data_IF_540869695692
#
_entry.id   IF_540869695692
#
_cell.length_a   1.000
_cell.length_b   1.000
_cell.length_c   1.000
_cell.angle_alpha   90.00
_cell.angle_beta   90.00
_cell.angle_gamma   90.00
#
_symmetry.space_group_name_H-M   'P 1'
#
loop_
_entity.id
_entity.type
_entity.pdbx_description
1 polymer ?
#
# COMPACT_ATOMS: atom_id res chain seq x y z
N UNK A 1 2.50 1.07 -5.91
CA UNK A 1 1.17 0.25 -5.34
C UNK A 1 1.18 -0.95 -6.79
N UNK A 2 1.20 -2.54 -5.84
CA UNK A 2 0.98 -3.45 -6.64
C UNK A 2 -0.02 -4.03 -7.03
N UNK A 3 -0.66 -3.75 -8.22
CA UNK A 3 -2.40 -4.26 -8.59
C UNK A 3 -2.13 -6.24 -8.46
N UNK A 4 -1.10 -6.39 -8.45
CA UNK A 4 -0.90 -8.26 -8.71
C UNK A 4 -1.46 -8.90 -7.06
N UNK A 5 -0.42 -8.17 -6.44
CA UNK A 5 -0.74 -8.82 -5.21
C UNK A 5 -1.82 -8.23 -4.28
N UNK A 6 -2.17 -7.27 -4.92
CA UNK A 6 -3.52 -6.69 -3.97
C UNK A 6 -4.35 -7.52 -4.49
N UNK A 7 -4.55 -8.27 -5.79
CA UNK A 7 -5.51 -9.07 -6.10
C UNK A 7 -5.30 -10.44 -5.24
N UNK A 8 -4.09 -11.01 -5.59
CA UNK A 8 -3.35 -11.84 -4.86
C UNK A 8 -4.36 -12.13 -3.27
N UNK A 9 -3.46 -11.15 -2.24
CA UNK A 9 -4.12 -11.07 -0.95
C UNK A 9 -5.31 -10.60 -0.57
N UNK A 10 -5.87 -9.91 -1.76
CA UNK A 10 -7.56 -9.52 -1.06
C UNK A 10 -7.57 -8.06 -0.77
N UNK A 11 -6.04 -7.56 -0.36
CA UNK A 11 -5.90 -6.08 0.27
C UNK A 11 -4.91 -5.75 -0.66
N UNK A 12 -5.14 -3.75 -0.82
CA UNK A 12 -4.57 -3.44 -1.37
C UNK A 12 -3.00 -3.36 -0.81
N UNK A 13 -2.72 -3.62 -1.53
CA UNK A 13 -0.65 -3.75 -1.58
C UNK A 13 -0.17 -2.08 -2.04
N UNK A 14 -0.16 -1.12 -0.97
CA UNK A 14 0.74 -0.24 -1.44
C UNK A 14 1.97 0.70 -0.53
N UNK A 15 2.54 1.71 -0.98
CA UNK A 15 3.47 2.10 0.33
C UNK A 15 3.37 3.24 -0.89
N UNK A 16 3.73 4.20 0.61
CA UNK A 16 4.68 5.60 0.16
C UNK A 16 5.08 5.94 1.14
N UNK A 17 6.65 6.67 0.05
CA UNK A 17 7.98 6.79 0.77
C UNK A 17 8.42 7.96 0.04
N UNK A 18 9.64 8.97 0.97
CA UNK A 18 10.24 9.85 0.38
C UNK A 18 11.38 9.68 0.88
N UNK A 19 12.38 10.37 -0.25
CA UNK A 19 13.70 10.30 -0.11
C UNK A 19 14.12 11.35 0.76
N UNK A 20 15.87 10.87 1.26
CA UNK A 20 16.49 11.82 1.92
C UNK A 20 17.18 13.26 0.81
N UNK A 21 17.02 14.16 1.48
CA UNK A 21 17.96 15.38 0.59
C UNK A 21 19.32 14.80 0.32
N UNK A 22 19.57 14.97 -0.51
CA UNK A 22 21.35 14.68 -1.36
C UNK A 22 22.40 14.92 -0.15
N UNK A 23 22.62 15.69 0.86
CA UNK A 23 23.49 16.18 1.94
C UNK A 23 23.03 15.72 3.21
N UNK A 24 21.64 15.04 3.15
CA UNK A 24 21.65 14.72 4.70
C UNK A 24 20.95 13.01 4.42
N UNK A 25 22.09 12.27 3.86
CA UNK A 25 21.92 10.97 4.12
C UNK A 25 22.42 10.54 5.63
N UNK A 26 20.94 9.65 6.41
CA UNK A 26 21.56 9.09 7.21
C UNK A 26 23.21 8.44 7.72
N UNK A 27 24.30 9.01 8.39
CA UNK A 27 24.88 8.11 8.55
C UNK A 27 25.40 6.85 8.75
N UNK A 28 24.85 5.78 7.90
CA UNK A 28 24.95 4.58 7.76
C UNK A 28 23.63 4.15 8.32
N UNK A 29 22.89 3.38 8.07
CA UNK A 29 21.33 3.16 9.00
C UNK A 29 22.18 1.92 9.79
N UNK A 30 22.61 2.66 11.08
CA UNK A 30 22.18 2.02 12.18
C UNK A 30 21.20 0.97 12.05
N UNK A 31 21.25 -0.34 12.16
CA UNK A 31 20.20 -1.82 12.26
C UNK A 31 18.72 -1.19 12.92
N UNK A 32 19.16 -0.61 13.94
CA UNK A 32 18.05 0.13 14.79
C UNK A 32 16.65 0.57 13.94
N UNK A 33 16.99 1.17 12.74
CA UNK A 33 15.96 2.17 11.61
C UNK A 33 15.96 0.88 10.47
N UNK A 34 15.95 0.06 10.87
CA UNK A 34 15.48 -1.06 9.76
C UNK A 34 14.18 -1.10 9.99
N UNK A 35 13.45 -0.60 9.75
CA UNK A 35 11.67 -0.32 10.06
C UNK A 35 11.73 -1.93 9.72
N UNK A 36 10.43 -2.32 10.14
CA UNK A 36 9.94 -3.49 10.06
C UNK A 36 9.68 -3.71 8.93
N UNK A 37 10.49 -4.24 7.75
CA UNK A 37 9.92 -4.08 6.32
C UNK A 37 9.84 -5.77 6.49
N UNK A 38 8.46 -6.46 6.13
CA UNK A 38 8.05 -7.67 6.23
C UNK A 38 8.98 -8.24 5.36
N UNK A 39 9.42 -9.34 5.47
CA UNK A 39 10.24 -10.30 4.90
C UNK A 39 10.23 -10.37 3.63
N UNK A 40 8.90 -10.30 2.87
CA UNK A 40 8.22 -10.54 1.66
C UNK A 40 8.61 -9.35 0.79
N UNK A 41 8.98 -8.15 1.28
CA UNK A 41 9.63 -7.02 0.97
C UNK A 41 10.88 -6.22 0.99
N UNK A 42 11.64 -7.26 1.71
CA UNK A 42 13.27 -6.56 1.62
C UNK A 42 13.77 -6.82 0.48
N UNK A 43 13.34 -7.97 -0.74
CA UNK A 43 14.30 -8.27 -1.90
C UNK A 43 13.70 -6.75 -3.02
N UNK A 44 12.93 -6.02 -2.28
CA UNK A 44 12.25 -5.02 -3.19
C UNK A 44 12.85 -3.32 -3.03
N UNK A 45 13.61 -3.85 -1.80
CA UNK A 45 14.02 -2.82 -1.20
C UNK A 45 15.77 -2.03 -2.05
N UNK A 46 16.20 -3.60 -2.09
CA UNK A 46 17.29 -3.34 -2.88
C UNK A 46 18.76 -2.96 -2.17
N UNK A 47 20.01 -2.26 -3.15
CA UNK A 47 21.10 -1.20 -2.67
C UNK A 47 20.75 -0.33 -2.18
N UNK A 48 19.58 0.23 -2.60
CA UNK A 48 18.95 1.77 -2.17
C UNK A 48 17.78 2.22 -1.08
N UNK A 49 17.86 1.50 -0.39
CA UNK A 49 17.13 1.15 0.98
C UNK A 49 17.22 2.08 1.94
N UNK A 50 18.90 2.52 2.20
CA UNK A 50 18.72 3.86 2.56
C UNK A 50 18.97 4.97 2.47
N UNK A 51 18.29 5.55 1.23
CA UNK A 51 18.17 6.48 0.38
C UNK A 51 16.73 7.17 0.80
N UNK A 52 15.80 6.40 1.26
CA UNK A 52 14.32 6.69 1.38
C UNK A 52 13.59 6.17 2.78
N UNK A 53 12.71 6.25 3.26
CA UNK A 53 11.99 5.92 4.47
C UNK A 53 10.68 5.92 4.11
N UNK A 54 9.61 5.00 4.73
CA UNK A 54 7.98 4.46 4.37
C UNK A 54 7.50 5.73 5.39
N UNK A 55 6.53 6.33 4.67
CA UNK A 55 5.37 7.14 5.14
C UNK A 55 3.99 6.57 5.79
N UNK A 56 3.77 6.63 6.56
CA UNK A 56 2.28 5.82 7.33
C UNK A 56 1.10 6.54 6.36
N UNK A 57 0.61 5.00 5.91
CA UNK A 57 -0.58 5.48 5.04
C UNK A 57 -2.00 5.32 5.68
N UNK A 58 -3.09 6.36 5.92
CA UNK A 58 -4.08 6.37 6.33
C UNK A 58 -5.11 6.67 5.46
N UNK A 59 -5.92 5.74 5.42
CA UNK A 59 -7.25 5.60 4.63
C UNK A 59 -8.39 7.09 4.90
N UNK A 60 -9.39 7.52 4.25
CA UNK A 60 -10.18 8.80 4.58
C UNK A 60 -11.37 8.08 3.36
N UNK A 61 -12.92 8.70 3.82
CA UNK A 61 -13.92 9.10 3.00
C UNK A 61 -14.37 10.15 3.41
N UNK A 62 -14.37 11.15 2.47
CA UNK A 62 -15.27 12.30 2.38
C UNK A 62 -16.67 12.17 3.13
N UNK A 63 -17.39 13.27 3.26
CA UNK A 63 -18.63 12.94 3.08
C UNK A 63 -19.57 12.75 2.29
N UNK A 64 -18.99 13.42 0.97
CA UNK A 64 -19.56 13.49 -0.15
C UNK A 64 -19.96 11.87 -0.71
N UNK A 65 -18.26 11.56 -0.61
CA UNK A 65 -17.70 9.81 -1.28
C UNK A 65 -18.58 9.30 -0.37
N UNK A 66 -18.82 9.04 0.85
CA UNK A 66 -19.83 8.58 1.53
C UNK A 66 -20.69 8.06 1.09
N UNK A 67 -21.27 9.28 0.89
CA UNK A 67 -23.19 9.26 0.43
C UNK A 67 -23.09 8.99 -1.18
N UNK A 68 -21.90 8.94 -2.03
CA UNK A 68 -22.24 8.37 -3.33
C UNK A 68 -21.71 6.63 -3.37
N UNK A 69 -20.95 6.79 -2.55
CA UNK A 69 -20.70 5.02 -2.27
C UNK A 69 -21.98 4.28 -1.52
N UNK A 70 -22.58 4.52 -0.56
CA UNK A 70 -23.90 4.31 -0.16
C UNK A 70 -25.05 4.40 -1.34
N UNK A 71 -24.95 5.24 -2.39
CA UNK A 71 -25.78 5.55 -3.76
C UNK A 71 -25.75 3.61 -4.59
N UNK A 72 -24.35 3.98 -4.57
CA UNK A 72 -23.55 3.02 -5.75
C UNK A 72 -23.99 1.62 -5.20
N UNK A 73 -23.71 1.27 -4.16
CA UNK A 73 -23.42 0.09 -3.52
C UNK A 73 -25.26 -0.32 -3.55
N UNK A 74 -26.56 0.49 -3.68
CA UNK A 74 -27.64 0.21 -3.48
C UNK A 74 -28.08 -0.40 -5.22
N UNK A 75 -27.36 0.18 -5.82
CA UNK A 75 -27.87 -0.20 -7.27
C UNK A 75 -26.37 -1.40 -7.88
N UNK A 76 -25.30 -1.85 -7.29
CA UNK A 76 -24.36 -2.77 -7.78
C UNK A 76 -23.78 -3.96 -6.79
N UNK A 77 -24.97 -3.92 -5.44
CA UNK A 77 -24.55 -4.81 -4.41
C UNK A 77 -24.66 -6.58 -4.95
N UNK A 78 -25.42 -6.71 -6.12
CA UNK A 78 -25.83 -8.05 -6.63
C UNK A 78 -24.40 -8.56 -7.57
N UNK A 79 -23.36 -7.29 -8.42
CA UNK A 79 -22.54 -7.45 -8.59
C UNK A 79 -20.91 -7.62 -7.83
N UNK A 80 -20.91 -7.60 -6.60
CA UNK A 80 -20.49 -8.12 -5.37
C UNK A 80 -20.63 -9.60 -5.09
N UNK A 81 -22.03 -10.05 -5.74
CA UNK A 81 -21.90 -11.20 -4.91
C UNK A 81 -22.09 -12.36 -6.32
N UNK A 82 -22.13 -11.77 -7.02
CA UNK A 82 -21.68 -12.56 -8.66
C UNK A 82 -19.68 -12.38 -9.02
N UNK A 83 -19.41 -11.77 -8.26
CA UNK A 83 -17.81 -11.50 -8.38
C UNK A 83 -17.66 -13.01 -7.60
N UNK A 84 -17.68 -14.03 -8.00
CA UNK A 84 -17.06 -15.34 -7.97
C UNK A 84 -15.70 -15.47 -8.52
N UNK A 85 -14.56 -15.60 -7.38
CA UNK A 85 -13.19 -15.76 -7.95
C UNK A 85 -12.93 -17.36 -7.81
N UNK A 86 -13.80 -18.18 -9.21
CA UNK A 86 -13.74 -19.36 -9.56
C UNK A 86 -13.22 -19.17 -10.90
N UNK A 87 -11.48 -19.09 -10.57
CA UNK A 87 -11.09 -19.15 -11.66
C UNK A 87 -9.63 -20.62 -10.99
N UNK A 88 -9.78 -21.49 -11.93
CA UNK A 88 -8.86 -23.03 -11.38
C UNK A 88 -7.79 -22.59 -12.18
#
# INVERSE_FOLDING_TARGET
IDPVRTAAAGKVDLGAFLTYPADNLPKAASEEQHQFIPSDKIADFGAHANHYYQLTVTYFKSDLDRALFEELWKEYWMNTLSSSNVEG
#
